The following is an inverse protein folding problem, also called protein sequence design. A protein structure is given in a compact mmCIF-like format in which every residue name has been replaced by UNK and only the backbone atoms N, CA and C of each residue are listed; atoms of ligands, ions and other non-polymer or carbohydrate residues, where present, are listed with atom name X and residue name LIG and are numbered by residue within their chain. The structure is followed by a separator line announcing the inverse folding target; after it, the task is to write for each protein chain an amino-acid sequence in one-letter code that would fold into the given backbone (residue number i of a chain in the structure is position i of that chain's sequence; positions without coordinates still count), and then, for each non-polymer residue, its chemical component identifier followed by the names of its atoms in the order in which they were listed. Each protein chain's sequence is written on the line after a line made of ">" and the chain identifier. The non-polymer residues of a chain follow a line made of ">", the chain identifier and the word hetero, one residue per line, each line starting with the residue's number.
data_IF_881563301163
#
_entry.id   IF_881563301163
#
_cell.length_a   1.000
_cell.length_b   1.000
_cell.length_c   1.000
_cell.angle_alpha   90.00
_cell.angle_beta   90.00
_cell.angle_gamma   90.00
#
_symmetry.space_group_name_H-M   'P 1'
#
loop_
_entity.id
_entity.type
_entity.pdbx_description
1 polymer ?
#
# COMPACT_ATOMS: atom_id res chain seq x y z
N UNK A 1 -5.34 -8.71 -7.14
CA UNK A 1 -4.65 -7.14 -6.98
C UNK A 1 -5.75 -6.73 -8.10
N UNK A 2 -6.22 -5.51 -7.98
CA UNK A 2 -7.26 -4.80 -8.36
C UNK A 2 -6.91 -3.72 -9.31
N UNK A 3 -5.44 -3.10 -9.08
CA UNK A 3 -4.98 -1.99 -9.93
C UNK A 3 -3.79 -2.66 -10.39
N UNK A 4 -3.63 -2.69 -11.90
CA UNK A 4 -2.64 -3.71 -12.74
C UNK A 4 -1.51 -2.63 -13.55
N UNK A 5 -0.42 -2.39 -13.26
CA UNK A 5 0.92 -0.91 -13.37
C UNK A 5 1.22 -1.81 -15.22
N UNK A 6 1.25 -0.36 -15.60
CA UNK A 6 1.71 -0.89 -17.44
C UNK A 6 3.02 0.45 -17.99
N UNK A 7 3.93 0.12 -17.50
CA UNK A 7 5.35 0.99 -18.17
C UNK A 7 6.11 0.11 -18.06
N UNK A 8 7.54 0.58 -18.44
CA UNK A 8 8.93 0.26 -18.56
C UNK A 8 9.39 -0.40 -17.68
N UNK A 9 9.89 -1.44 -17.48
CA UNK A 9 9.85 -2.78 -16.37
C UNK A 9 8.73 -2.61 -15.45
N UNK A 10 7.66 -2.76 -15.93
CA UNK A 10 6.50 -3.18 -14.90
C UNK A 10 5.17 -3.34 -15.91
N UNK A 11 5.40 -4.28 -17.01
CA UNK A 11 4.47 -4.27 -17.96
C UNK A 11 3.43 -5.67 -17.66
N UNK A 12 3.17 -5.80 -16.51
CA UNK A 12 2.46 -6.49 -15.46
C UNK A 12 0.90 -6.72 -16.70
N UNK A 13 0.08 -5.95 -17.40
CA UNK A 13 -0.95 -5.88 -18.16
C UNK A 13 -0.77 -7.26 -19.62
N UNK A 14 0.17 -7.26 -19.75
CA UNK A 14 0.49 -8.28 -21.18
C UNK A 14 0.45 -9.77 -20.02
N UNK A 15 0.16 -9.55 -18.82
CA UNK A 15 0.45 -10.70 -18.27
C UNK A 15 -0.57 -11.29 -17.26
N UNK A 16 -1.17 -10.16 -17.39
CA UNK A 16 -2.24 -10.10 -15.53
C UNK A 16 -3.48 -9.10 -16.28
N UNK A 17 -4.91 -9.48 -15.61
CA UNK A 17 -6.20 -9.02 -16.12
C UNK A 17 -6.27 -8.34 -14.62
N UNK A 18 -6.68 -7.57 -14.34
CA UNK A 18 -7.27 -6.53 -13.01
C UNK A 18 -8.12 -7.49 -12.09
N UNK A 19 -8.15 -8.02 -11.08
CA UNK A 19 -8.92 -8.78 -9.99
C UNK A 19 -10.38 -8.13 -10.47
N UNK A 20 -11.28 -8.84 -10.07
CA UNK A 20 -12.75 -8.86 -10.47
C UNK A 20 -13.47 -9.30 -9.41
N UNK A 21 -12.67 -9.07 -8.01
CA UNK A 21 -13.54 -10.03 -6.95
C UNK A 21 -14.28 -8.52 -6.26
N UNK A 22 -13.48 -7.44 -6.20
CA UNK A 22 -13.85 -6.15 -5.56
C UNK A 22 -12.36 -6.23 -4.17
N UNK A 23 -12.43 -5.51 -3.31
CA UNK A 23 -11.66 -5.06 -2.44
C UNK A 23 -12.06 -6.24 -1.73
N UNK A 24 -11.38 -6.62 -0.29
CA UNK A 24 -11.92 -7.32 0.64
C UNK A 24 -10.85 -7.69 1.97
N UNK A 25 -11.84 -8.16 2.72
CA UNK A 25 -11.23 -8.06 4.49
C UNK A 25 -11.44 -9.39 4.90
N UNK A 26 -10.84 -10.07 5.73
CA UNK A 26 -10.88 -10.95 6.06
C UNK A 26 -10.36 -10.90 7.66
N UNK A 27 -11.13 -11.86 8.00
CA UNK A 27 -11.62 -12.19 9.35
C UNK A 27 -10.43 -12.87 9.91
N UNK A 28 -9.70 -12.61 10.84
CA UNK A 28 -8.60 -13.57 11.44
C UNK A 28 -8.89 -13.85 13.28
N UNK A 29 -7.83 -14.71 13.98
CA UNK A 29 -8.36 -14.42 15.39
C UNK A 29 -7.79 -13.34 16.27
N UNK A 30 -6.95 -12.52 15.14
CA UNK A 30 -6.47 -11.47 15.79
C UNK A 30 -6.82 -10.27 14.99
N UNK A 31 -7.54 -10.03 14.58
CA UNK A 31 -8.38 -8.49 13.79
C UNK A 31 -8.64 -9.01 12.65
N UNK A 32 -9.28 -7.95 12.08
CA UNK A 32 -9.34 -7.79 10.36
C UNK A 32 -8.40 -7.04 9.45
N UNK A 33 -8.63 -8.05 8.38
CA UNK A 33 -7.16 -7.51 7.27
C UNK A 33 -7.63 -7.22 6.43
N UNK A 34 -7.32 -6.15 5.89
CA UNK A 34 -7.25 -5.91 4.09
C UNK A 34 -6.09 -5.69 3.72
N UNK A 35 -5.86 -6.70 2.39
CA UNK A 35 -4.63 -6.23 1.74
C UNK A 35 -4.65 -5.79 0.25
N UNK A 36 -4.07 -5.30 0.17
CA UNK A 36 -3.73 -4.37 -1.08
C UNK A 36 -2.66 -4.98 -1.91
N UNK A 37 -1.92 -5.48 -3.31
CA UNK A 37 -0.54 -5.69 -3.83
C UNK A 37 -0.18 -4.79 -4.56
N UNK A 38 0.68 -4.50 -4.19
CA UNK A 38 1.77 -3.79 -5.12
C UNK A 38 1.53 -2.10 -5.18
N UNK A 39 1.06 -2.51 -6.93
CA UNK A 39 -0.08 -1.24 -7.58
C UNK A 39 -0.92 -0.81 -6.33
N UNK A 40 -1.88 -1.34 -5.99
CA UNK A 40 -2.79 -0.81 -4.99
C UNK A 40 -2.59 -0.17 -3.99
N UNK A 41 -1.01 -0.24 -3.44
CA UNK A 41 -0.71 0.93 -2.65
C UNK A 41 -0.82 2.09 -2.65
N UNK A 42 -0.59 2.49 -4.42
CA UNK A 42 -1.16 4.16 -4.30
C UNK A 42 -2.33 4.56 -4.81
N UNK A 43 -3.34 3.97 -4.68
CA UNK A 43 -4.52 4.36 -4.55
C UNK A 43 -5.35 4.51 -3.02
N UNK A 44 -5.44 6.12 -2.38
CA UNK A 44 -6.33 6.20 -1.68
C UNK A 44 -7.56 5.44 -1.45
N UNK A 45 -8.21 5.85 -2.20
CA UNK A 45 -9.65 4.82 -2.65
C UNK A 45 -9.70 3.21 -2.14
N UNK A 46 -8.76 2.62 -2.54
CA UNK A 46 -8.14 1.18 -2.21
C UNK A 46 -8.34 1.07 -0.30
N UNK A 47 -7.52 1.87 0.05
CA UNK A 47 -7.25 2.14 1.63
C UNK A 47 -8.87 2.23 2.02
N UNK A 48 -9.45 3.69 1.87
CA UNK A 48 -10.78 3.92 2.28
C UNK A 48 -11.80 2.52 2.13
N UNK A 49 -11.61 1.96 0.46
CA UNK A 49 -12.63 0.65 0.80
C UNK A 49 -12.62 -0.09 1.64
N UNK A 50 -11.15 -0.78 1.96
CA UNK A 50 -10.74 -1.73 2.92
C UNK A 50 -11.34 -1.38 3.96
N UNK A 51 -11.03 -0.15 4.64
CA UNK A 51 -11.50 -0.03 6.40
C UNK A 51 -12.71 0.55 6.19
N UNK A 52 -13.66 1.18 5.05
CA UNK A 52 -15.13 0.74 5.46
C UNK A 52 -15.57 -0.35 5.61
N UNK A 53 -14.98 -1.37 4.83
CA UNK A 53 -15.46 -2.67 5.36
C UNK A 53 -14.96 -2.86 6.59
N UNK A 54 -14.40 -2.62 7.28
CA UNK A 54 -13.74 -3.10 8.39
C UNK A 54 -12.64 -3.11 9.10
N UNK A 55 -11.68 -2.97 7.81
CA UNK A 55 -10.10 -3.54 8.12
C UNK A 55 -9.40 -2.55 9.49
N UNK A 56 -8.75 -3.55 10.50
CA UNK A 56 -8.06 -2.49 11.37
C UNK A 56 -6.43 -2.63 10.38
N UNK A 57 -6.00 -3.58 9.96
CA UNK A 57 -4.78 -3.70 9.61
C UNK A 57 -4.75 -3.55 7.95
N UNK A 58 -4.05 -2.46 7.20
CA UNK A 58 -3.49 -2.75 5.87
C UNK A 58 -2.26 -3.03 5.31
N UNK A 59 -2.47 -4.44 4.77
CA UNK A 59 -0.83 -5.45 4.17
C UNK A 59 -1.07 -4.85 3.02
N UNK A 60 0.52 -4.47 2.65
CA UNK A 60 0.82 -4.08 1.30
C UNK A 60 2.12 -4.67 0.65
N UNK A 61 1.98 -6.34 0.48
CA UNK A 61 2.90 -7.15 -0.46
C UNK A 61 3.70 -6.31 -1.61
N UNK A 62 4.68 -5.98 -1.97
CA UNK A 62 4.80 -5.65 -3.00
C UNK A 62 6.68 -6.04 -3.45
N UNK A 63 6.85 -5.53 -4.65
CA UNK A 63 7.79 -5.80 -5.05
C UNK A 63 8.47 -3.76 -6.46
N UNK A 64 8.67 -3.12 -5.68
CA UNK A 64 8.92 -2.23 -5.55
C UNK A 64 10.43 -1.77 -6.03
N UNK A 65 11.15 -1.02 -6.75
CA UNK A 65 12.17 -0.68 -6.83
C UNK A 65 12.47 0.59 -7.99
N UNK A 66 14.27 0.73 -8.35
CA UNK A 66 14.22 1.55 -9.11
C UNK A 66 13.55 1.62 -10.53
N UNK A 67 13.85 2.90 -10.86
CA UNK A 67 12.46 3.14 -12.44
C UNK A 67 14.40 2.75 -13.39
N UNK A 68 13.73 1.75 -14.41
CA UNK A 68 14.65 1.33 -15.10
C UNK A 68 15.33 2.69 -16.30
N UNK A 69 14.23 3.44 -16.42
CA UNK A 69 13.92 4.02 -17.74
C UNK A 69 14.35 5.32 -17.26
N UNK A 70 14.42 5.77 -15.97
CA UNK A 70 15.05 6.96 -15.41
C UNK A 70 15.82 6.75 -14.08
N UNK A 71 17.01 6.79 -14.00
CA UNK A 71 17.93 6.54 -12.97
C UNK A 71 18.61 7.43 -11.83
N UNK A 72 17.70 8.20 -12.25
CA UNK A 72 17.42 9.50 -10.91
C UNK A 72 16.32 9.68 -10.42
N UNK A 73 15.41 8.66 -10.84
CA UNK A 73 14.15 8.85 -9.99
C UNK A 73 14.17 8.51 -9.10
N UNK A 74 13.90 7.98 -7.74
CA UNK A 74 14.13 7.57 -6.42
C UNK A 74 12.27 7.61 -5.81
N UNK A 75 11.99 6.74 -5.90
CA UNK A 75 10.35 6.80 -5.37
C UNK A 75 10.17 6.03 -4.05
N UNK A 76 11.15 5.88 -3.33
CA UNK A 76 11.01 5.13 -2.25
C UNK A 76 10.40 5.63 -1.00
N UNK A 77 10.77 7.46 -0.99
CA UNK A 77 10.46 8.16 0.00
C UNK A 77 8.72 8.16 -0.71
N UNK A 78 8.54 8.83 -1.68
CA UNK A 78 7.22 8.99 -1.93
C UNK A 78 6.03 7.90 -2.27
N UNK A 79 6.74 6.93 -2.50
CA UNK A 79 5.97 5.64 -2.23
C UNK A 79 5.71 5.09 -0.34
N UNK A 80 6.71 5.52 0.67
CA UNK A 80 6.37 5.61 1.96
C UNK A 80 5.76 6.87 2.22
N UNK A 81 5.47 7.70 1.92
CA UNK A 81 4.46 8.43 2.45
C UNK A 81 3.14 8.47 1.40
N UNK A 82 3.06 7.72 1.03
CA UNK A 82 1.46 7.20 0.05
C UNK A 82 1.02 6.55 0.76
N UNK A 83 1.45 5.86 1.82
CA UNK A 83 1.00 4.46 2.96
C UNK A 83 0.94 4.96 3.81
N UNK A 84 2.08 6.18 4.44
CA UNK A 84 1.46 6.92 5.77
C UNK A 84 0.64 7.57 5.41
N UNK A 85 0.24 8.46 4.15
CA UNK A 85 -1.11 9.01 4.43
C UNK A 85 -2.04 8.41 4.31
N UNK A 86 -2.58 6.77 3.94
CA UNK A 86 -3.73 6.01 4.05
C UNK A 86 -3.71 5.37 5.77
N UNK A 87 -2.75 5.12 6.39
CA UNK A 87 -2.45 5.21 7.99
C UNK A 87 -2.93 6.41 8.51
N UNK A 88 -2.75 7.86 8.46
CA UNK A 88 -3.24 8.44 9.09
C UNK A 88 -4.60 9.35 8.61
N UNK A 89 -5.04 9.18 7.22
CA UNK A 89 -6.49 9.11 6.85
C UNK A 89 -7.87 8.34 7.05
N UNK A 90 -6.86 7.10 7.56
CA UNK A 90 -8.33 5.94 7.84
C UNK A 90 -7.85 5.76 9.50
N UNK A 91 -6.91 5.97 9.91
CA UNK A 91 -6.70 6.20 11.61
C UNK A 91 -6.58 4.30 11.57
N UNK A 92 -5.25 3.66 11.01
CA UNK A 92 -5.13 2.60 10.84
C UNK A 92 -3.51 2.14 10.58
N UNK A 93 -3.56 1.25 11.52
CA UNK A 93 -1.83 0.97 11.13
C UNK A 93 -1.51 0.34 9.24
N UNK A 94 -0.18 0.60 8.65
CA UNK A 94 -0.19 0.03 7.50
C UNK A 94 1.05 -0.54 7.34
N UNK A 95 1.04 -1.53 6.85
CA UNK A 95 2.58 -2.76 6.43
C UNK A 95 2.91 -2.23 4.75
N UNK A 96 3.99 -2.07 4.62
CA UNK A 96 4.47 -2.20 3.49
C UNK A 96 5.51 -3.39 3.53
N UNK A 97 5.45 -4.34 3.01
CA UNK A 97 6.33 -5.29 2.79
C UNK A 97 7.08 -5.48 1.38
N UNK A 98 8.17 -5.03 1.70
CA UNK A 98 8.70 -4.83 0.03
C UNK A 98 10.32 -5.60 0.31
N UNK A 99 10.33 -6.33 -1.52
CA UNK A 99 11.18 -6.55 -2.12
C UNK A 99 12.31 -6.08 -1.79
N UNK A 100 13.59 -6.79 -1.88
CA UNK A 100 15.09 -5.69 -1.67
C UNK A 100 16.17 -6.77 -2.29
N UNK A 101 16.84 -6.20 -3.10
CA UNK A 101 17.89 -6.49 -3.87
C UNK A 101 18.02 -6.59 -5.34
N UNK A 102 18.71 -6.77 -6.10
CA UNK A 102 19.06 -6.55 -7.49
C UNK A 102 18.65 -8.29 -8.55
N UNK A 103 18.14 -7.98 -9.21
CA UNK A 103 17.42 -9.10 -10.27
C UNK A 103 17.28 -8.58 -11.63
N UNK A 104 18.47 -9.07 -12.31
CA UNK A 104 19.09 -9.11 -13.49
C UNK A 104 17.95 -9.61 -14.62
N UNK A 105 18.00 -9.01 -15.78
CA UNK A 105 16.87 -9.33 -16.65
C UNK A 105 17.34 -10.71 -17.65
N UNK A 106 16.93 -11.57 -18.33
CA UNK A 106 17.48 -12.54 -18.97
C UNK A 106 17.33 -12.13 -20.55
N UNK A 107 18.58 -12.08 -21.08
CA UNK A 107 19.03 -11.60 -22.46
C UNK A 107 19.26 -9.82 -22.42
N UNK A 108 19.29 -9.71 -21.13
CA UNK A 108 20.15 -8.19 -21.78
C UNK A 108 20.73 -7.80 -20.29
N UNK A 109 22.46 -7.99 -20.79
CA UNK A 109 24.14 -8.32 -19.86
C UNK A 109 23.96 -6.89 -18.96
N UNK A 110 23.39 -5.79 -18.76
CA UNK A 110 23.62 -4.62 -18.26
C UNK A 110 22.27 -4.35 -17.78
N UNK A 111 21.24 -5.23 -18.20
CA UNK A 111 19.76 -4.71 -17.39
C UNK A 111 19.55 -5.50 -16.58
N UNK A 112 18.02 -5.05 -15.48
CA UNK A 112 17.37 -5.49 -14.18
C UNK A 112 17.17 -4.50 -13.44
N UNK A 113 16.00 -5.29 -12.69
CA UNK A 113 15.81 -4.29 -11.49
C UNK A 113 16.20 -4.00 -10.03
N UNK A 114 16.39 -3.15 -9.42
CA UNK A 114 17.27 -3.34 -8.28
C UNK A 114 15.70 -2.81 -7.29
N UNK A 115 15.62 -3.56 -6.78
CA UNK A 115 14.04 -3.54 -5.63
C UNK A 115 14.75 -2.70 -4.17
N UNK A 116 14.03 -1.63 -3.88
CA UNK A 116 14.77 -0.67 -2.39
C UNK A 116 14.62 -1.13 -1.19
N UNK A 117 13.75 -2.33 -1.25
CA UNK A 117 13.72 -2.76 0.28
C UNK A 117 12.52 -1.68 1.06
N UNK A 118 12.85 -1.35 2.03
CA UNK A 118 12.43 -0.20 2.77
C UNK A 118 11.04 -0.34 3.52
N UNK A 119 11.20 -1.84 3.72
CA UNK A 119 9.87 -2.47 4.66
C UNK A 119 9.76 -1.21 6.03
N UNK A 120 8.57 -1.74 6.37
CA UNK A 120 7.57 -0.89 6.75
C UNK A 120 6.68 -1.16 7.88
N UNK A 121 6.46 -0.95 8.94
CA UNK A 121 5.07 -0.72 9.56
C UNK A 121 4.88 0.88 10.33
N UNK A 122 4.08 1.20 9.48
CA UNK A 122 3.53 2.81 9.82
C UNK A 122 2.04 2.78 11.27
N UNK A 123 2.35 3.38 11.97
CA UNK A 123 1.06 3.60 13.49
C UNK A 123 0.06 4.15 12.52
N UNK A 124 -1.29 4.51 13.55
CA UNK A 124 -2.17 5.00 12.82
C UNK A 124 -2.11 6.77 12.51
N UNK A 125 -1.05 7.51 13.24
CA UNK A 125 -0.57 8.48 13.01
C UNK A 125 0.30 8.70 11.75
N UNK A 126 0.43 7.63 10.98
CA UNK A 126 1.24 7.86 10.52
C UNK A 126 2.61 7.85 10.65
N UNK A 127 3.01 7.51 11.73
CA UNK A 127 4.76 7.38 12.28
C UNK A 127 4.89 6.01 12.21
N UNK A 128 6.58 6.35 12.05
CA UNK A 128 7.29 4.77 11.16
C UNK A 128 7.38 4.28 12.59
N UNK A 129 6.83 3.13 13.35
CA UNK A 129 7.21 2.17 14.27
C UNK A 129 8.28 1.08 14.15
N UNK A 130 7.97 0.46 13.51
CA UNK A 130 9.22 -0.01 13.21
C UNK A 130 9.74 -0.10 11.26
N UNK A 131 10.88 -0.02 10.74
CA UNK A 131 11.44 -0.20 9.58
C UNK A 131 12.63 -0.71 9.21
N UNK A 132 12.97 -1.13 8.40
CA UNK A 132 14.25 -1.61 7.45
C UNK A 132 14.83 -0.52 6.32
N UNK A 133 15.81 -0.58 6.45
CA UNK A 133 16.81 0.05 5.37
C UNK A 133 16.44 -0.58 3.82
N UNK A 134 17.40 -0.24 2.51
CA UNK A 134 17.06 -0.56 1.41
C UNK A 134 17.12 -2.07 1.40
N UNK A 135 18.53 -2.38 2.41
CA UNK A 135 19.09 -3.63 1.59
C UNK A 135 18.94 -4.71 2.84
N UNK A 136 17.98 -4.23 3.63
CA UNK A 136 18.24 -4.90 5.04
C UNK A 136 16.71 -6.14 4.78
N UNK A 137 16.96 -7.22 5.50
CA UNK A 137 16.25 -8.53 5.06
C UNK A 137 15.88 -9.09 6.56
N UNK A 138 14.51 -9.57 6.94
CA UNK A 138 14.15 -10.14 7.99
C UNK A 138 12.88 -9.89 8.68
N UNK A 139 12.63 -9.73 10.09
CA UNK A 139 11.07 -9.65 9.90
C UNK A 139 11.04 -8.08 10.85
N UNK A 140 10.12 -7.42 10.80
CA UNK A 140 9.65 -6.57 11.45
C UNK A 140 8.26 -6.31 12.37
N UNK A 141 8.16 -6.08 13.89
CA UNK A 141 7.32 -6.40 14.43
C UNK A 141 6.88 -5.06 15.18
N UNK A 142 5.37 -5.05 15.51
CA UNK A 142 4.93 -4.27 15.66
C UNK A 142 3.71 -4.61 16.98
N UNK A 143 2.96 -4.10 17.81
CA UNK A 143 1.96 -4.34 18.82
C UNK A 143 1.04 -3.44 18.59
N UNK A 144 -0.44 -3.75 18.31
CA UNK A 144 -1.41 -2.45 17.94
C UNK A 144 -2.58 -2.85 19.51
N UNK A 145 -3.28 -2.24 20.35
CA UNK A 145 -4.40 -2.30 20.93
C UNK A 145 -5.43 -1.79 19.61
N UNK A 146 -6.06 -2.75 19.08
CA UNK A 146 -7.23 -2.79 18.23
C UNK A 146 -8.41 -1.88 19.17
N UNK A 147 -8.72 -2.51 20.20
CA UNK A 147 -10.03 -1.22 20.91
C UNK A 147 -9.84 0.20 20.97
N UNK A 148 -8.30 0.40 21.12
CA UNK A 148 -8.09 1.79 21.65
C UNK A 148 -8.12 2.23 19.83
N UNK A 149 -7.46 1.46 19.19
CA UNK A 149 -7.68 2.04 17.82
C UNK A 149 -9.09 2.24 17.59
N UNK A 150 -9.85 1.66 17.45
CA UNK A 150 -11.36 1.74 17.30
C UNK A 150 -11.95 2.41 17.82
N UNK A 151 -12.02 2.93 19.19
CA UNK A 151 -12.17 4.15 20.12
C UNK A 151 -11.83 5.50 19.63
N UNK A 152 -10.07 5.45 19.45
CA UNK A 152 -9.55 6.53 18.87
C UNK A 152 -9.97 7.71 17.59
N UNK A 153 -10.70 6.14 16.14
CA UNK A 153 -10.80 6.84 15.33
C UNK A 153 -12.36 6.77 15.23
N UNK A 154 -13.59 6.49 16.15
CA UNK A 154 -14.50 6.57 16.60
C UNK A 154 -14.84 8.45 17.15
N UNK A 155 -13.46 9.09 17.88
CA UNK A 155 -13.18 10.09 18.84
C UNK A 155 -13.23 11.21 17.48
N UNK A 156 -12.03 10.48 16.61
CA UNK A 156 -11.49 12.01 15.22
C UNK A 156 -12.66 11.89 14.77
N UNK A 157 -13.54 11.07 14.32
CA UNK A 157 -15.07 11.88 13.31
C UNK A 157 -14.74 11.36 11.97
N UNK A 158 -13.53 11.08 11.10
CA UNK A 158 -12.87 11.05 10.19
C UNK A 158 -14.15 10.43 9.11
N UNK A 159 -14.71 9.51 9.73
CA UNK A 159 -15.57 7.90 9.01
C UNK A 159 -16.94 9.27 9.50
N UNK A 160 -17.32 9.19 10.63
CA UNK A 160 -18.62 10.18 10.47
C UNK A 160 -19.09 11.42 9.70
N UNK A 161 -18.01 12.04 9.85
CA UNK A 161 -17.97 13.59 9.17
C UNK A 161 -17.65 13.83 7.76
N UNK A 162 -17.62 12.10 6.74
CA UNK A 162 -17.24 11.98 5.35
C UNK A 162 -18.89 12.71 4.66
N UNK A 163 -18.49 13.52 3.59
CA UNK A 163 -19.81 14.07 2.72
C UNK A 163 -19.25 13.28 1.35
N UNK A 164 -20.36 11.83 1.54
CA UNK A 164 -20.72 10.76 0.29
C UNK A 164 -21.55 10.81 -0.51
N UNK A 165 -22.11 12.74 -0.54
CA UNK A 165 -22.62 13.15 -1.35
C UNK A 165 -21.81 14.17 -2.79
N UNK A 166 -20.57 14.13 -2.23
CA UNK A 166 -19.59 14.83 -2.82
C UNK A 166 -18.76 14.26 -3.84
N UNK A 167 -18.81 13.04 -3.55
CA UNK A 167 -17.90 11.68 -4.12
C UNK A 167 -17.98 11.14 -5.55
N UNK A 168 -19.12 11.81 -6.12
CA UNK A 168 -19.78 11.21 -7.56
C UNK A 168 -18.56 11.42 -8.14
N UNK A 169 -17.80 12.03 -8.61
CA UNK A 169 -16.45 11.91 -8.92
C UNK A 169 -15.17 10.89 -9.20
N UNK A 170 -15.56 10.26 -8.02
CA UNK A 170 -14.71 9.19 -7.69
C UNK A 170 -15.58 7.83 -8.65
N UNK A 171 -16.43 7.84 -8.64
CA UNK A 171 -16.83 6.69 -9.09
C UNK A 171 -17.80 6.76 -10.47
N UNK A 172 -17.88 7.76 -11.76
CA UNK A 172 -18.21 8.14 -12.71
C UNK A 172 -17.43 8.86 -13.48
N UNK A 173 -16.17 9.06 -12.69
CA UNK A 173 -15.26 10.07 -13.78
C UNK A 173 -14.27 8.92 -14.69
N UNK A 174 -14.36 9.82 -15.93
CA UNK A 174 -13.68 9.43 -17.12
C UNK A 174 -12.03 10.76 -16.63
N UNK A 175 -10.96 9.58 -16.67
CA UNK A 175 -10.27 10.72 -16.77
C UNK A 175 -9.93 12.09 -17.66
N UNK A 176 -10.01 13.12 -17.17
CA UNK A 176 -9.68 14.38 -17.99
C UNK A 176 -8.24 13.90 -19.25
#
# INVERSE_FOLDING_TARGET
>A
KSHIPDGPGYQEKYYFRPGDTGFKVWDTRYGRVGVGICWDQWYPEAARAMTLMGAEVLLYPTAIGSEPHDPTLDTAAPWRRAMQGHAVSNVIPVVGANRTGFEPWEGYPNGGQLFYGSSFIADHRGDLVAAFGREDEGSLMAEFDLDFLATHRAAWGFFRDRRTDLYGALTGGRPA
#
